data_IF_312253802496
#
_entry.id   IF_312253802496
#
_cell.length_a   1.000
_cell.length_b   1.000
_cell.length_c   1.000
_cell.angle_alpha   90.00
_cell.angle_beta   90.00
_cell.angle_gamma   90.00
#
_symmetry.space_group_name_H-M   'P 1'
#
loop_
_entity.id
_entity.type
_entity.pdbx_description
1 polymer ?
#
# COMPACT_ATOMS: atom_id res chain seq x y z
N UNK A 1 -2.64 -18.02 -34.49
CA UNK A 1 -4.09 -17.40 -34.36
C UNK A 1 -3.59 -15.77 -32.80
N UNK A 2 -3.65 -14.98 -33.11
CA UNK A 2 -3.14 -13.51 -32.39
C UNK A 2 -4.14 -13.83 -31.27
N UNK A 3 -3.77 -12.96 -29.64
CA UNK A 3 -4.54 -13.12 -28.62
C UNK A 3 -4.78 -11.83 -28.70
N UNK A 4 -6.18 -11.70 -28.61
CA UNK A 4 -6.66 -9.90 -28.59
C UNK A 4 -6.78 -9.97 -26.94
N UNK A 5 -5.93 -8.94 -26.51
CA UNK A 5 -6.25 -8.33 -24.69
C UNK A 5 -7.03 -7.47 -24.72
N UNK A 6 -7.95 -7.06 -23.82
CA UNK A 6 -8.63 -5.85 -23.52
C UNK A 6 -7.79 -5.06 -22.35
N UNK A 7 -7.94 -4.08 -22.66
CA UNK A 7 -7.50 -3.16 -21.22
C UNK A 7 -8.40 -2.00 -21.14
N UNK A 8 -8.93 -1.84 -19.87
CA UNK A 8 -9.66 -0.94 -19.25
C UNK A 8 -8.85 -0.42 -18.41
N UNK A 9 -8.79 0.67 -18.23
CA UNK A 9 -8.28 1.83 -17.23
C UNK A 9 -9.81 2.69 -16.33
N UNK A 10 -9.33 2.40 -15.31
CA UNK A 10 -10.89 3.32 -14.28
C UNK A 10 -9.76 3.62 -13.11
N UNK A 11 -10.03 5.08 -12.94
CA UNK A 11 -10.02 5.12 -11.10
C UNK A 11 -11.07 5.00 -9.94
N UNK A 12 -10.27 5.57 -9.08
CA UNK A 12 -11.39 5.59 -7.78
C UNK A 12 -11.57 6.49 -6.87
N UNK A 13 -11.82 7.48 -7.00
CA UNK A 13 -12.01 8.71 -6.32
C UNK A 13 -12.39 9.18 -5.22
N UNK A 14 -11.66 9.47 -4.21
CA UNK A 14 -12.68 8.91 -2.98
C UNK A 14 -13.29 10.36 -2.82
N UNK A 15 -14.83 10.51 -1.78
CA UNK A 15 -15.50 11.55 -1.44
C UNK A 15 -15.68 11.22 -0.21
N UNK A 16 -16.31 11.89 0.36
CA UNK A 16 -16.81 11.96 1.80
C UNK A 16 -18.66 12.05 2.00
N UNK A 17 -19.08 11.24 2.33
CA UNK A 17 -20.63 11.32 2.61
C UNK A 17 -20.67 11.18 4.23
N UNK A 18 -21.66 12.38 4.20
CA UNK A 18 -22.26 12.65 6.11
C UNK A 18 -23.75 12.51 6.13
N UNK A 19 -24.44 11.57 7.02
CA UNK A 19 -25.43 11.74 7.84
C UNK A 19 -25.57 12.22 9.33
N UNK A 20 -26.17 12.71 9.71
CA UNK A 20 -26.39 13.04 11.02
C UNK A 20 -25.57 12.01 12.10
N UNK A 21 -25.87 10.64 12.30
CA UNK A 21 -25.24 9.87 12.72
C UNK A 21 -23.33 9.35 12.11
N UNK A 22 -23.53 9.22 10.90
CA UNK A 22 -22.55 8.51 9.85
C UNK A 22 -21.49 9.56 9.51
N UNK A 23 -20.32 9.83 9.22
CA UNK A 23 -19.25 10.01 8.57
C UNK A 23 -18.64 9.03 7.88
N UNK A 24 -18.56 8.74 6.14
CA UNK A 24 -17.54 7.68 5.34
C UNK A 24 -16.84 8.11 4.46
N UNK A 25 -15.72 7.84 4.27
CA UNK A 25 -15.58 7.87 3.01
C UNK A 25 -15.41 6.61 1.97
N UNK A 26 -16.16 6.87 0.82
CA UNK A 26 -16.73 6.32 -0.33
C UNK A 26 -15.88 6.99 -1.75
N UNK A 27 -15.66 5.86 -2.30
CA UNK A 27 -15.52 5.70 -3.61
C UNK A 27 -16.19 5.91 -5.15
N UNK A 28 -15.85 6.93 -5.77
CA UNK A 28 -16.96 6.73 -6.96
C UNK A 28 -15.85 6.52 -8.35
N UNK A 29 -16.52 5.77 -9.05
CA UNK A 29 -15.75 5.14 -10.11
C UNK A 29 -15.81 6.02 -11.27
N UNK A 30 -14.34 6.97 -11.48
CA UNK A 30 -14.29 8.02 -12.65
C UNK A 30 -13.99 7.15 -13.85
N UNK A 31 -13.58 7.85 -14.54
CA UNK A 31 -13.74 7.89 -16.37
C UNK A 31 -13.07 6.88 -16.71
N UNK A 32 -14.05 6.06 -17.26
CA UNK A 32 -13.22 4.03 -18.26
C UNK A 32 -12.48 4.72 -19.61
N UNK A 33 -11.41 4.25 -19.66
CA UNK A 33 -11.11 4.17 -21.12
C UNK A 33 -10.57 2.77 -21.48
N UNK A 34 -11.18 2.40 -22.35
CA UNK A 34 -11.21 0.69 -23.03
C UNK A 34 -10.34 1.18 -24.18
N UNK A 35 -9.34 0.25 -24.17
CA UNK A 35 -8.65 -0.18 -25.64
C UNK A 35 -8.55 -1.53 -26.01
N UNK A 36 -8.36 -1.93 -27.27
CA UNK A 36 -7.84 -3.26 -27.60
C UNK A 36 -6.58 -3.09 -27.69
N UNK A 37 -5.59 -4.31 -27.14
CA UNK A 37 -4.28 -4.11 -27.64
C UNK A 37 -4.76 -5.33 -28.70
N UNK A 38 -4.12 -5.97 -29.59
CA UNK A 38 -3.85 -7.02 -30.44
C UNK A 38 -1.67 -6.87 -30.25
N UNK A 39 -1.60 -8.19 -29.67
CA UNK A 39 -0.26 -8.71 -29.31
C UNK A 39 0.47 -9.63 -30.95
N UNK A 40 0.85 -9.27 -31.35
CA UNK A 40 1.43 -9.85 -32.43
C UNK A 40 2.66 -10.53 -32.14
N UNK A 41 2.53 -11.87 -32.10
CA UNK A 41 3.78 -12.93 -31.54
C UNK A 41 3.43 -13.95 -30.40
N UNK A 42 2.31 -13.89 -29.37
CA UNK A 42 1.38 -14.57 -28.55
C UNK A 42 0.85 -15.69 -29.03
N UNK A 43 1.51 -16.95 -29.76
CA UNK A 43 1.05 -18.43 -29.95
C UNK A 43 0.91 -19.23 -28.47
N UNK A 44 -0.60 -18.68 -27.74
CA UNK A 44 -0.67 -19.33 -26.56
C UNK A 44 -0.50 -21.13 -26.83
N UNK A 45 -0.07 -21.55 -28.14
CA UNK A 45 -0.18 -23.21 -28.37
C UNK A 45 0.83 -23.45 -28.05
N UNK A 46 2.39 -23.05 -27.94
CA UNK A 46 3.65 -22.48 -28.07
C UNK A 46 4.82 -22.40 -26.95
N UNK A 47 3.84 -21.08 -25.93
CA UNK A 47 5.20 -21.01 -24.89
C UNK A 47 3.89 -21.30 -23.42
N UNK A 48 2.73 -21.50 -23.99
CA UNK A 48 1.85 -21.79 -22.26
C UNK A 48 1.58 -20.52 -21.94
N UNK A 49 1.01 -21.11 -20.46
CA UNK A 49 0.18 -19.61 -19.81
C UNK A 49 1.15 -18.52 -19.12
N UNK A 50 2.28 -19.09 -18.99
CA UNK A 50 3.48 -18.06 -18.38
C UNK A 50 3.40 -17.07 -18.79
N UNK A 51 3.72 -17.00 -20.69
CA UNK A 51 4.28 -16.19 -21.43
C UNK A 51 2.90 -15.02 -21.31
N UNK A 52 1.44 -15.78 -21.49
CA UNK A 52 0.52 -14.46 -21.48
C UNK A 52 0.37 -14.05 -19.81
N UNK A 53 1.01 -14.28 -19.07
CA UNK A 53 0.22 -13.71 -17.93
C UNK A 53 1.48 -12.48 -17.37
N UNK A 54 3.05 -13.17 -17.89
CA UNK A 54 3.94 -12.12 -17.85
C UNK A 54 3.69 -11.08 -18.84
N UNK A 55 3.20 -11.06 -19.92
CA UNK A 55 2.81 -9.73 -20.85
C UNK A 55 1.62 -9.47 -20.11
N UNK A 56 1.02 -9.61 -20.42
CA UNK A 56 -0.59 -8.62 -19.51
C UNK A 56 -0.17 -8.06 -18.61
N UNK A 57 0.80 -9.04 -17.22
CA UNK A 57 1.54 -7.75 -16.11
C UNK A 57 2.33 -6.47 -16.43
N UNK A 58 2.96 -7.01 -17.95
CA UNK A 58 3.93 -5.70 -18.34
C UNK A 58 3.14 -4.98 -18.87
N UNK A 59 1.86 -5.37 -20.01
CA UNK A 59 0.90 -4.46 -20.26
C UNK A 59 0.31 -3.47 -19.74
N UNK A 60 -0.46 -3.99 -17.90
CA UNK A 60 -0.87 -3.26 -17.00
C UNK A 60 0.11 -2.64 -16.34
N UNK A 61 1.55 -2.80 -16.25
CA UNK A 61 2.49 -1.25 -15.53
C UNK A 61 2.95 -0.47 -16.17
N UNK A 62 2.77 -1.12 -17.64
CA UNK A 62 3.64 0.05 -18.37
C UNK A 62 1.78 1.07 -19.21
N UNK A 63 1.01 0.64 -19.16
CA UNK A 63 0.20 1.71 -19.14
C UNK A 63 -0.17 2.27 -17.27
N UNK A 64 -0.32 1.81 -16.52
CA UNK A 64 -0.58 2.57 -15.44
C UNK A 64 0.79 3.15 -14.88
N UNK A 65 1.94 3.14 -15.13
CA UNK A 65 2.68 3.98 -14.96
C UNK A 65 3.17 5.01 -16.25
N UNK A 66 2.49 5.07 -17.41
CA UNK A 66 2.14 6.40 -18.29
C UNK A 66 1.34 6.89 -17.62
N UNK A 67 0.30 6.56 -17.54
CA UNK A 67 -0.31 7.01 -16.61
C UNK A 67 -0.64 7.90 -15.38
N UNK A 68 0.77 7.40 -14.42
CA UNK A 68 1.18 8.11 -13.13
C UNK A 68 2.00 8.77 -13.78
N UNK A 69 2.68 9.49 -14.69
CA UNK A 69 3.72 10.20 -15.42
C UNK A 69 3.12 11.30 -15.99
N UNK A 70 1.82 10.97 -16.62
CA UNK A 70 1.20 11.76 -17.57
C UNK A 70 -0.23 13.14 -16.63
N UNK A 71 -0.51 12.40 -15.83
CA UNK A 71 -1.54 13.21 -14.81
C UNK A 71 -1.06 13.42 -13.25
N UNK A 72 -0.87 14.65 -13.16
CA UNK A 72 -0.21 15.09 -11.55
C UNK A 72 -1.33 14.39 -10.40
N UNK A 73 -2.68 13.97 -11.07
CA UNK A 73 -3.74 14.06 -9.51
C UNK A 73 -3.50 12.88 -8.51
N UNK A 74 -3.18 13.71 -7.26
CA UNK A 74 -2.82 13.24 -6.03
C UNK A 74 -3.93 13.09 -5.28
N UNK A 75 -4.39 11.96 -5.28
CA UNK A 75 -5.41 11.57 -4.73
C UNK A 75 -6.78 10.42 -4.51
N UNK A 76 -6.52 9.94 -5.92
CA UNK A 76 -6.90 8.78 -5.94
C UNK A 76 -6.68 7.33 -6.85
N UNK A 77 -7.03 6.23 -6.45
CA UNK A 77 -6.61 4.96 -6.96
C UNK A 77 -6.95 4.96 -8.32
N UNK A 78 -6.12 4.52 -8.90
CA UNK A 78 -5.47 4.44 -10.72
C UNK A 78 -5.28 3.08 -10.44
N UNK A 79 -6.13 2.42 -11.44
CA UNK A 79 -6.48 0.81 -11.76
C UNK A 79 -5.70 0.74 -13.37
N UNK A 80 -5.41 -0.61 -13.62
CA UNK A 80 -5.47 -0.99 -14.81
C UNK A 80 -5.77 -2.76 -15.00
N UNK A 81 -7.03 -2.82 -15.96
CA UNK A 81 -7.65 -4.22 -15.84
C UNK A 81 -7.34 -5.11 -17.39
N UNK A 82 -6.39 -5.82 -17.20
CA UNK A 82 -5.86 -6.36 -18.37
C UNK A 82 -6.55 -8.08 -18.95
N UNK A 83 -7.56 -7.83 -19.38
CA UNK A 83 -8.75 -9.09 -19.29
C UNK A 83 -8.02 -9.97 -21.24
N UNK A 84 -7.83 -11.50 -20.99
CA UNK A 84 -7.65 -11.98 -22.22
C UNK A 84 -8.68 -13.78 -21.93
N UNK A 85 -8.79 -14.17 -22.87
CA UNK A 85 -9.51 -15.40 -22.49
C UNK A 85 -9.18 -16.45 -21.27
N UNK A 86 -10.05 -16.69 -20.51
CA UNK A 86 -9.64 -17.81 -19.13
C UNK A 86 -9.01 -16.69 -18.46
N UNK A 87 -8.39 -15.70 -18.25
CA UNK A 87 -7.71 -14.56 -17.28
C UNK A 87 -7.50 -12.71 -17.33
N UNK A 88 -7.42 -12.61 -15.98
CA UNK A 88 -7.52 -11.51 -15.97
C UNK A 88 -6.68 -10.27 -14.73
N UNK A 89 -5.89 -9.75 -15.39
CA UNK A 89 -5.03 -8.81 -14.17
C UNK A 89 -5.17 -7.77 -13.77
N UNK A 90 -5.37 -7.12 -12.86
CA UNK A 90 -5.72 -6.09 -12.78
C UNK A 90 -4.69 -5.41 -11.41
N UNK A 91 -4.47 -4.65 -12.26
CA UNK A 91 -2.98 -3.61 -11.03
C UNK A 91 -3.18 -2.49 -10.95
N UNK A 92 -2.71 -1.66 -9.54
CA UNK A 92 -3.90 -0.68 -9.41
C UNK A 92 -2.39 0.02 -8.34
N UNK A 93 -2.70 1.34 -8.44
CA UNK A 93 -1.57 2.08 -7.81
C UNK A 93 -1.98 4.02 -7.43
N UNK A 94 -1.75 4.05 -5.97
CA UNK A 94 -2.30 5.53 -5.63
C UNK A 94 -2.16 5.29 -4.61
N UNK A 95 -2.73 6.53 -3.68
CA UNK A 95 -2.37 7.22 -2.27
C UNK A 95 -3.56 8.29 -2.14
N UNK A 96 -4.36 8.00 -0.82
CA UNK A 96 -5.36 8.52 -0.48
C UNK A 96 -5.06 9.03 0.77
N UNK A 97 -4.88 10.23 1.24
CA UNK A 97 -4.74 10.67 2.45
C UNK A 97 -5.70 10.75 3.58
N UNK A 98 -4.97 10.61 4.85
CA UNK A 98 -6.29 10.06 5.60
C UNK A 98 -6.80 9.07 5.77
N UNK A 99 -6.34 7.89 5.35
CA UNK A 99 -6.93 6.96 5.44
C UNK A 99 -6.57 5.82 6.76
N UNK A 100 -7.77 5.22 7.68
CA UNK A 100 -7.56 5.04 8.92
C UNK A 100 -7.51 3.58 9.07
N UNK A 101 -8.22 2.87 7.65
CA UNK A 101 -8.60 1.29 8.17
C UNK A 101 -8.24 1.25 6.97
N UNK A 102 -8.38 -0.06 6.52
CA UNK A 102 -8.97 -1.04 5.27
C UNK A 102 -10.46 -1.53 5.66
N UNK A 103 -11.47 -0.45 5.03
CA UNK A 103 -13.27 -0.96 5.56
C UNK A 103 -13.59 -2.29 4.17
N UNK A 104 -13.14 -2.79 3.25
CA UNK A 104 -13.33 -3.76 2.67
C UNK A 104 -11.30 -4.09 1.89
N UNK A 105 -11.50 -5.98 1.73
CA UNK A 105 -10.10 -6.28 1.34
C UNK A 105 -9.94 -5.43 -0.02
N UNK A 106 -11.21 -5.77 -1.02
CA UNK A 106 -11.14 -5.53 -2.37
C UNK A 106 -11.74 -3.64 -2.35
N UNK A 107 -11.81 -2.97 -3.17
CA UNK A 107 -13.07 -2.56 -3.50
C UNK A 107 -14.06 -3.21 -4.47
N UNK A 108 -15.12 -2.91 -3.52
CA UNK A 108 -16.56 -3.67 -3.93
C UNK A 108 -17.45 -2.02 -3.72
N UNK A 109 -18.96 -2.25 -4.53
CA UNK A 109 -20.32 -1.64 -4.62
C UNK A 109 -20.44 -1.73 -2.91
N UNK A 110 -20.75 -0.37 -2.10
CA UNK A 110 -21.59 -0.55 -0.97
C UNK A 110 -22.99 -0.61 -0.94
N UNK A 111 -23.53 -1.70 -0.63
CA UNK A 111 -24.93 -1.81 -0.33
C UNK A 111 -25.59 -1.09 0.46
N UNK A 112 -24.87 -0.34 1.53
CA UNK A 112 -25.26 -0.08 3.12
C UNK A 112 -24.19 -0.57 4.32
N UNK A 113 -24.41 0.30 5.55
CA UNK A 113 -23.52 0.23 6.63
C UNK A 113 -24.47 0.04 8.01
N UNK A 114 -24.55 -0.84 8.09
CA UNK A 114 -25.49 -1.12 9.88
C UNK A 114 -24.54 -1.11 10.99
N UNK A 115 -24.54 -0.08 11.92
CA UNK A 115 -24.63 0.09 13.36
C UNK A 115 -25.10 -0.87 14.30
N UNK A 116 -25.22 -1.56 14.55
CA UNK A 116 -25.68 -2.39 15.23
C UNK A 116 -25.64 -3.32 16.78
N UNK A 117 -25.69 -3.20 17.80
CA UNK A 117 -26.18 -3.68 19.10
C UNK A 117 -26.36 -5.05 19.35
N UNK A 118 -25.20 -6.10 20.00
CA UNK A 118 -25.62 -7.26 20.54
C UNK A 118 -26.65 -7.28 21.40
N UNK A 119 -27.72 -7.83 21.59
CA UNK A 119 -28.58 -8.30 22.54
C UNK A 119 -28.21 -9.33 23.00
N UNK A 120 -27.85 -10.32 22.58
CA UNK A 120 -27.90 -12.04 23.00
C UNK A 120 -26.86 -12.46 21.48
N UNK A 121 -26.23 -13.69 22.57
CA UNK A 121 -25.31 -14.22 21.61
C UNK A 121 -26.39 -14.84 20.21
N UNK A 122 -25.45 -14.45 18.98
CA UNK A 122 -26.60 -14.29 17.86
C UNK A 122 -27.24 -13.64 17.33
N UNK A 123 -28.28 -12.57 18.32
CA UNK A 123 -29.03 -11.65 17.87
C UNK A 123 -28.18 -10.22 18.10
N UNK A 124 -28.27 -9.33 16.99
CA UNK A 124 -28.16 -8.00 17.33
C UNK A 124 -29.44 -7.15 16.61
N UNK A 125 -29.55 -5.91 16.93
CA UNK A 125 -30.08 -5.06 16.98
C UNK A 125 -29.93 -3.80 15.99
N UNK A 126 -30.45 -3.53 14.76
CA UNK A 126 -29.81 -2.21 14.20
C UNK A 126 -30.22 -1.58 14.39
N UNK A 127 -29.38 -0.63 14.66
CA UNK A 127 -29.33 0.83 15.70
C UNK A 127 -29.29 2.19 14.92
N UNK A 128 -28.54 1.78 13.52
CA UNK A 128 -28.13 3.08 12.75
C UNK A 128 -28.14 2.24 11.15
N UNK A 129 -28.68 2.41 10.38
CA UNK A 129 -28.47 2.25 8.90
C UNK A 129 -28.19 3.68 8.07
N UNK A 130 -27.18 3.36 7.58
CA UNK A 130 -26.41 4.65 6.54
C UNK A 130 -26.83 3.70 5.04
N UNK A 131 -27.35 4.66 4.39
CA UNK A 131 -27.19 3.81 2.91
C UNK A 131 -26.48 5.03 1.86
N UNK A 132 -25.70 4.82 1.17
CA UNK A 132 -24.67 5.58 0.57
C UNK A 132 -26.47 6.38 -0.97
N UNK A 133 -25.62 7.64 -0.58
CA UNK A 133 -26.73 8.63 -1.88
C UNK A 133 -26.99 8.30 -3.39
N UNK A 134 -25.72 7.71 -3.73
CA UNK A 134 -25.07 7.17 -4.97
C UNK A 134 -24.49 6.11 -4.87
N UNK A 135 -24.28 5.21 -6.57
CA UNK A 135 -23.29 4.34 -6.67
C UNK A 135 -22.37 4.37 -5.83
N UNK A 136 -21.77 3.96 -5.35
CA UNK A 136 -20.32 4.29 -4.55
C UNK A 136 -19.86 2.93 -4.35
N UNK A 137 -18.64 2.85 -3.78
CA UNK A 137 -17.76 1.90 -3.57
C UNK A 137 -17.03 1.89 -2.51
N UNK A 138 -16.79 1.02 -1.49
CA UNK A 138 -16.23 1.48 -0.33
C UNK A 138 -14.77 0.39 -0.30
N UNK A 139 -14.07 0.76 -0.08
CA UNK A 139 -12.47 -0.01 0.23
C UNK A 139 -11.50 0.57 1.39
N UNK A 140 -10.84 1.23 1.30
CA UNK A 140 -9.91 1.95 2.64
C UNK A 140 -10.30 3.13 2.90
N UNK A 141 -10.25 3.37 4.26
CA UNK A 141 -11.19 5.04 4.43
C UNK A 141 -10.88 5.06 5.87
N UNK A 142 -12.22 6.12 6.48
CA UNK A 142 -12.73 6.03 7.76
C UNK A 142 -14.06 5.85 7.96
N UNK A 143 -14.62 5.40 9.19
CA UNK A 143 -16.14 5.33 9.55
C UNK A 143 -16.11 6.33 10.80
N UNK A 144 -16.79 7.48 10.83
CA UNK A 144 -16.65 7.75 12.06
C UNK A 144 -18.16 8.45 12.73
N UNK A 145 -18.37 7.97 13.47
CA UNK A 145 -19.54 7.78 14.30
C UNK A 145 -19.52 8.81 15.01
N UNK A 146 -20.32 9.83 14.65
CA UNK A 146 -20.50 11.53 15.29
C UNK A 146 -21.48 11.47 16.57
N UNK A 147 -22.09 10.43 16.88
CA UNK A 147 -23.08 10.95 18.13
C UNK A 147 -21.88 9.68 19.34
N UNK A 148 -21.30 10.32 20.01
CA UNK A 148 -20.49 9.99 20.99
C UNK A 148 -20.91 9.14 21.92
N UNK A 149 -22.79 9.25 22.45
CA UNK A 149 -23.63 8.86 22.89
C UNK A 149 -24.01 7.67 22.78
N UNK A 150 -23.58 6.86 21.02
CA UNK A 150 -24.67 5.94 20.91
C UNK A 150 -23.68 4.83 21.14
N UNK A 151 -24.10 3.84 22.05
CA UNK A 151 -23.52 2.50 22.35
C UNK A 151 -24.11 1.57 20.96
N UNK A 152 -22.58 1.16 20.64
CA UNK A 152 -22.61 -0.38 19.77
C UNK A 152 -21.88 -0.85 19.85
N UNK A 153 -22.08 -1.78 19.44
CA UNK A 153 -20.52 -3.18 19.35
C UNK A 153 -20.17 -3.36 18.57
N UNK A 154 -20.81 -3.63 16.96
CA UNK A 154 -20.37 -4.06 15.58
C UNK A 154 -20.49 -3.22 14.68
N UNK A 155 -19.89 -2.81 13.16
CA UNK A 155 -20.49 -2.50 11.95
C UNK A 155 -20.67 -3.32 11.26
N UNK A 156 -21.43 -3.68 10.26
CA UNK A 156 -21.77 -4.23 9.22
C UNK A 156 -21.60 -3.42 8.27
N UNK A 157 -20.55 -3.87 7.45
CA UNK A 157 -20.21 -3.12 6.04
C UNK A 157 -20.69 -4.33 4.71
N UNK A 158 -22.17 -4.23 4.20
CA UNK A 158 -22.59 -4.94 3.51
C UNK A 158 -22.38 -4.48 1.93
N UNK A 159 -21.74 -5.27 1.17
CA UNK A 159 -21.32 -4.39 -0.21
C UNK A 159 -22.02 -5.94 -0.88
N UNK A 160 -22.04 -5.94 -2.34
CA UNK A 160 -22.69 -6.54 -3.36
C UNK A 160 -21.97 -7.90 -3.11
N UNK A 161 -20.80 -8.38 -2.75
CA UNK A 161 -19.95 -9.43 -3.05
C UNK A 161 -20.28 -10.04 -1.60
N UNK A 162 -20.06 -9.59 -0.43
CA UNK A 162 -20.41 -10.08 1.19
C UNK A 162 -20.48 -8.97 1.94
N UNK A 163 -20.73 -9.82 3.25
CA UNK A 163 -20.88 -8.71 4.35
C UNK A 163 -19.60 -9.05 5.22
N UNK A 164 -19.09 -7.48 5.33
CA UNK A 164 -17.65 -7.45 6.55
C UNK A 164 -18.45 -7.21 7.84
N UNK A 165 -17.89 -7.92 8.94
CA UNK A 165 -17.91 -6.83 10.23
C UNK A 165 -17.12 -6.71 10.48
N UNK A 166 -17.17 -5.02 11.00
CA UNK A 166 -15.95 -4.40 12.03
C UNK A 166 -16.36 -4.08 13.09
N UNK A 167 -15.46 -4.26 14.09
CA UNK A 167 -15.06 -4.47 15.33
C UNK A 167 -14.67 -2.60 15.98
N UNK A 168 -14.94 -1.90 16.57
CA UNK A 168 -14.68 -0.62 17.04
C UNK A 168 -13.37 -0.51 16.80
N UNK A 169 -12.65 -0.81 17.77
CA UNK A 169 -11.36 -1.17 17.44
C UNK A 169 -10.91 -1.07 16.16
N UNK A 170 -10.94 -1.70 15.31
CA UNK A 170 -10.52 -2.01 14.22
C UNK A 170 -10.96 -0.72 12.89
N UNK A 171 -11.62 0.39 13.67
CA UNK A 171 -11.59 1.43 12.62
C UNK A 171 -10.33 2.63 12.38
N UNK A 172 -9.59 2.39 13.69
CA UNK A 172 -8.15 2.91 13.89
C UNK A 172 -7.24 1.95 14.07
N UNK A 173 -6.63 2.05 12.27
CA UNK A 173 -5.24 0.96 12.58
C UNK A 173 -4.37 2.11 13.24
N UNK A 174 -4.08 0.75 14.37
CA UNK A 174 -2.59 1.36 15.39
C UNK A 174 -1.45 2.00 14.36
N UNK A 175 -1.08 3.07 14.45
CA UNK A 175 0.59 3.05 13.49
C UNK A 175 0.74 2.15 14.11
N UNK A 176 1.46 1.38 12.09
CA UNK A 176 2.41 0.41 12.50
C UNK A 176 3.93 0.48 13.56
N UNK A 177 4.31 0.65 14.38
CA UNK A 177 5.28 1.14 15.08
C UNK A 177 6.21 0.59 14.23
N UNK A 178 6.49 1.06 12.57
CA UNK A 178 7.69 0.38 12.22
C UNK A 178 8.97 1.10 12.99
N UNK A 179 9.81 0.26 13.61
CA UNK A 179 11.10 0.39 14.37
C UNK A 179 11.67 1.95 13.59
N UNK A 180 11.21 2.86 13.85
CA UNK A 180 12.52 3.62 13.47
C UNK A 180 13.94 3.58 14.07
N UNK A 181 14.52 2.88 14.14
CA UNK A 181 15.67 2.38 14.64
C UNK A 181 16.21 2.35 13.26
N UNK A 182 16.56 2.99 12.21
CA UNK A 182 17.69 3.59 12.10
C UNK A 182 18.80 3.39 12.88
N UNK A 183 19.23 2.48 13.30
CA UNK A 183 20.24 2.50 13.95
C UNK A 183 21.56 3.12 13.07
N UNK A 184 21.94 4.71 14.00
CA UNK A 184 22.48 5.44 13.47
C UNK A 184 23.85 4.67 13.30
N UNK A 185 24.35 4.00 12.40
CA UNK A 185 25.80 3.89 11.94
C UNK A 185 27.12 4.78 12.25
N UNK A 186 27.10 4.58 13.61
CA UNK A 186 28.00 5.08 14.38
C UNK A 186 29.10 5.46 13.30
N UNK A 187 29.03 6.38 13.42
CA UNK A 187 31.15 6.70 12.56
C UNK A 187 31.70 6.40 13.06
N UNK A 188 32.08 5.38 12.32
CA UNK A 188 33.91 5.01 13.34
C UNK A 188 34.61 5.78 12.45
N UNK A 189 35.21 6.61 13.75
CA UNK A 189 35.60 7.63 14.21
C UNK A 189 37.14 6.65 13.17
N UNK A 190 37.98 7.18 12.44
CA UNK A 190 38.93 6.83 11.24
C UNK A 190 39.97 7.38 12.81
N UNK A 191 40.89 6.47 13.24
CA UNK A 191 42.10 6.54 14.14
C UNK A 191 42.95 7.44 13.15
N UNK A 192 43.54 8.36 13.70
CA UNK A 192 44.54 9.37 13.28
C UNK A 192 45.54 8.38 12.86
N UNK A 193 45.85 8.29 11.08
CA UNK A 193 47.46 7.68 11.18
C UNK A 193 48.12 8.21 11.97
N UNK A 194 48.93 7.78 13.13
CA UNK A 194 50.13 7.90 13.97
C UNK A 194 51.22 8.00 12.29
N UNK A 195 51.55 9.54 12.07
CA UNK A 195 52.96 9.82 11.56
C UNK A 195 54.35 9.53 12.21
N UNK A 196 54.65 8.35 11.52
CA UNK A 196 56.30 8.50 12.13
C UNK A 196 56.79 9.15 11.44
N UNK A 197 57.46 9.98 12.27
CA UNK A 197 58.31 11.66 11.73
C UNK A 197 59.31 11.23 13.47
N UNK A 198 60.43 10.68 12.89
CA UNK A 198 61.69 10.71 13.09
C UNK A 198 62.46 10.64 12.56
N UNK A 199 63.56 11.31 11.78
CA UNK A 199 65.06 11.21 10.81
C UNK A 199 65.15 12.28 11.09
N UNK A 200 66.03 13.07 12.37
CA UNK A 200 67.52 13.36 12.67
C UNK A 200 68.36 12.94 13.25
N UNK A 201 69.59 13.13 12.22
CA UNK A 201 70.60 12.94 12.66
C UNK A 201 71.03 13.81 13.31
N UNK A 202 71.82 12.76 14.38
CA UNK A 202 73.20 13.75 15.67
C UNK A 202 74.10 12.91 15.40
N UNK A 203 75.29 13.19 14.39
CA UNK A 203 76.76 12.20 14.76
C UNK A 203 77.34 12.89 15.90
N UNK A 204 77.79 12.01 16.81
CA UNK A 204 79.19 12.51 17.63
C UNK A 204 80.02 10.96 18.06
N UNK A 205 80.98 10.79 18.09
CA UNK A 205 81.91 9.72 18.65
C UNK A 205 81.89 9.90 19.93
N UNK A 206 82.32 9.07 20.87
CA UNK A 206 83.70 8.15 20.89
C UNK A 206 83.63 7.34 21.73
N UNK A 207 84.40 6.04 21.78
CA UNK A 207 84.83 5.35 22.85
C UNK A 207 85.10 5.35 24.39
N UNK A 208 84.99 3.80 24.60
CA UNK A 208 86.12 2.81 25.60
C UNK A 208 84.91 3.15 27.31
N UNK A 209 84.95 1.62 27.70
CA UNK A 209 85.25 1.04 28.16
C UNK A 209 84.18 0.41 29.48
N UNK A 210 84.54 -1.08 29.82
CA UNK A 210 85.82 -2.19 29.83
C UNK A 210 85.04 -3.64 30.48
N UNK A 211 85.30 -4.00 30.57
CA UNK A 211 84.98 -5.61 31.08
C UNK A 211 84.81 -6.39 32.64
N UNK A 212 84.73 -6.99 32.73
CA UNK A 212 84.33 -7.73 34.04
C UNK A 212 83.90 -7.90 34.80
N UNK A 213 83.16 -8.54 35.94
CA UNK A 213 83.14 -9.92 36.56
C UNK A 213 82.18 -10.60 36.63
N UNK A 214 82.14 -12.36 36.07
CA UNK A 214 81.95 -13.40 36.56
C UNK A 214 82.57 -13.32 37.28
N UNK A 215 82.40 -13.57 38.43
CA UNK A 215 82.66 -15.06 39.49
C UNK A 215 82.01 -16.06 39.32
#
# INVERSE_FOLDING_TARGET
MFLKLVVKSFELCPFEEESDTVKVRLYTRGDRHWSEAEEPGLNVKEQGNEGLLEKMLEMAGNQLTMWMTSEKDSGCYRFIDVEAPGASITLGEGAVKDVETILTPKPSPLMRIRIVKVEEPEKYRVIHEFKPSKESIIYDGFINIKNPDLQYDLILIDTTDDTRILLPHELILSPLKLSSESTKRRARRKKPKTSKTKRKKSKTRKKKGGKSKRK
#
